data_IF_325165509641
#
_entry.id   IF_325165509641
#
_cell.length_a   1.000
_cell.length_b   1.000
_cell.length_c   1.000
_cell.angle_alpha   90.00
_cell.angle_beta   90.00
_cell.angle_gamma   90.00
#
_symmetry.space_group_name_H-M   'P 1'
#
loop_
_entity.id
_entity.type
_entity.pdbx_description
1 polymer ?
#
# COMPACT_ATOMS: atom_id res chain seq x y z
N UNK A 1 -10.12 -6.20 18.06
CA UNK A 1 -9.20 -6.17 16.42
C UNK A 1 -8.42 -6.79 17.11
N UNK A 2 -7.74 -8.46 16.69
CA UNK A 2 -6.88 -8.93 17.52
C UNK A 2 -5.72 -8.85 16.23
N UNK A 3 -4.85 -7.63 16.85
CA UNK A 3 -3.55 -6.40 16.87
C UNK A 3 -1.87 -8.52 16.45
N UNK A 4 -2.01 -8.62 15.26
CA UNK A 4 -1.22 -9.32 14.98
C UNK A 4 0.21 -8.33 14.46
N UNK A 5 0.94 -7.87 15.98
CA UNK A 5 1.89 -6.58 16.05
C UNK A 5 2.82 -6.81 14.53
N UNK A 6 3.22 -5.32 14.51
CA UNK A 6 4.26 -5.37 13.24
C UNK A 6 5.08 -7.03 13.31
N UNK A 7 5.38 -7.64 12.78
CA UNK A 7 6.37 -8.99 12.50
C UNK A 7 7.90 -8.51 13.15
N UNK A 8 8.16 -8.38 13.79
CA UNK A 8 9.58 -8.69 14.80
C UNK A 8 10.61 -8.76 13.14
N UNK A 9 11.26 -7.25 12.90
CA UNK A 9 12.06 -7.43 11.43
C UNK A 9 13.25 -8.00 11.53
N UNK A 10 13.82 -8.85 12.50
CA UNK A 10 14.92 -9.26 13.00
C UNK A 10 16.05 -10.10 12.05
N UNK A 11 15.21 -10.54 10.78
CA UNK A 11 15.65 -11.15 9.87
C UNK A 11 15.78 -10.31 8.27
N UNK A 12 14.48 -9.21 8.48
CA UNK A 12 14.36 -8.81 6.92
C UNK A 12 15.11 -8.02 6.41
N UNK A 13 15.76 -7.16 7.24
CA UNK A 13 16.55 -6.36 6.49
C UNK A 13 17.85 -6.61 6.94
N UNK A 14 18.68 -6.51 5.81
CA UNK A 14 20.17 -6.89 6.27
C UNK A 14 21.35 -5.54 6.25
N UNK A 15 20.95 -5.20 7.74
CA UNK A 15 21.40 -4.49 8.34
C UNK A 15 22.57 -4.70 8.84
N UNK A 16 24.01 -4.26 8.19
CA UNK A 16 25.36 -4.49 8.75
C UNK A 16 25.39 -3.92 10.08
N UNK A 17 25.73 -5.49 11.14
CA UNK A 17 25.33 -5.20 12.49
C UNK A 17 24.34 -6.51 13.14
N UNK A 18 23.73 -6.63 12.26
CA UNK A 18 22.10 -7.28 12.54
C UNK A 18 21.43 -6.75 13.91
N UNK A 19 21.22 -5.22 14.19
CA UNK A 19 20.58 -4.88 15.10
C UNK A 19 18.84 -5.71 15.21
N UNK A 20 18.17 -5.83 16.29
CA UNK A 20 17.10 -5.92 16.43
C UNK A 20 16.38 -4.96 16.40
N UNK A 21 15.36 -4.83 15.12
CA UNK A 21 14.26 -3.91 15.35
C UNK A 21 12.78 -3.99 15.88
N UNK A 22 12.34 -3.68 16.40
CA UNK A 22 11.04 -3.60 17.03
C UNK A 22 10.35 -1.94 16.68
N UNK A 23 9.26 -2.31 15.76
CA UNK A 23 8.19 -1.38 15.22
C UNK A 23 7.06 -1.13 15.78
N UNK A 24 6.80 0.16 17.07
CA UNK A 24 5.71 0.39 17.58
C UNK A 24 4.46 0.62 16.61
N UNK A 25 3.39 0.15 16.25
CA UNK A 25 2.04 0.68 15.37
C UNK A 25 1.70 2.07 15.91
N UNK A 26 1.96 3.18 15.19
CA UNK A 26 1.35 4.14 15.90
C UNK A 26 -0.21 4.62 14.59
N UNK A 27 -0.18 3.89 13.53
CA UNK A 27 -1.43 3.89 12.87
C UNK A 27 -1.79 2.42 11.86
N UNK A 28 -3.02 2.48 11.50
CA UNK A 28 -3.44 1.06 10.95
C UNK A 28 -4.31 2.03 9.37
N UNK A 29 -3.82 0.84 8.23
CA UNK A 29 -4.21 1.02 7.06
C UNK A 29 -6.02 1.12 7.38
N UNK A 30 -6.45 1.60 6.19
CA UNK A 30 -8.00 1.47 6.33
C UNK A 30 -8.05 -0.10 5.04
N UNK A 31 -8.82 -0.30 4.77
CA UNK A 31 -9.78 -1.62 3.92
C UNK A 31 -11.07 -1.44 3.48
N UNK A 32 -10.65 -1.45 2.22
CA UNK A 32 -12.34 -1.08 1.05
C UNK A 32 -12.10 -1.95 -0.06
N UNK A 33 -13.09 -2.49 -0.30
CA UNK A 33 -13.32 -3.37 -2.11
C UNK A 33 -13.98 -2.32 -2.86
N UNK A 34 -13.26 -2.31 -4.16
CA UNK A 34 -13.70 -2.07 -5.14
C UNK A 34 -14.35 -3.24 -6.46
N UNK A 35 -14.92 -3.01 -6.98
CA UNK A 35 -15.55 -3.92 -8.46
C UNK A 35 -16.06 -3.05 -9.52
N UNK A 36 -15.16 -3.50 -10.05
CA UNK A 36 -14.98 -2.93 -11.62
C UNK A 36 -15.79 -4.04 -12.41
N UNK A 37 -16.93 -3.57 -13.19
CA UNK A 37 -17.45 -4.87 -14.55
C UNK A 37 -17.65 -3.87 -15.93
N UNK A 38 -16.94 -4.64 -16.51
CA UNK A 38 -17.37 -4.00 -18.25
C UNK A 38 -18.03 -5.17 -18.74
N UNK A 39 -18.85 -4.24 -19.86
CA UNK A 39 -19.87 -5.04 -20.26
C UNK A 39 -19.55 -4.56 -21.91
N UNK A 40 -20.58 -5.45 -22.70
CA UNK A 40 -20.60 -5.47 -24.44
C UNK A 40 -21.66 -6.36 -24.89
N UNK A 41 -21.84 -5.74 -25.65
CA UNK A 41 -22.61 -6.57 -26.74
C UNK A 41 -22.36 -8.20 -26.71
N UNK A 42 -21.19 -8.36 -26.29
CA UNK A 42 -20.61 -9.94 -26.73
C UNK A 42 -20.17 -10.47 -28.14
N UNK A 43 -20.58 -11.74 -28.30
CA UNK A 43 -20.70 -12.12 -30.14
C UNK A 43 -19.58 -13.24 -30.22
N UNK A 44 -19.75 -13.34 -31.54
CA UNK A 44 -18.59 -14.51 -31.96
C UNK A 44 -17.06 -14.42 -32.01
N UNK A 45 -16.46 -15.36 -31.36
CA UNK A 45 -15.10 -14.95 -31.75
C UNK A 45 -14.30 -14.84 -32.73
N UNK A 46 -15.46 -15.37 -34.00
CA UNK A 46 -15.10 -14.55 -35.35
C UNK A 46 -14.74 -13.66 -35.93
N UNK A 47 -15.50 -12.40 -35.33
CA UNK A 47 -15.58 -11.26 -35.91
C UNK A 47 -14.80 -10.52 -34.27
N UNK A 48 -13.64 -10.71 -33.67
CA UNK A 48 -13.39 -10.20 -32.42
C UNK A 48 -11.89 -9.34 -32.84
N UNK A 49 -11.97 -8.10 -33.03
CA UNK A 49 -10.49 -7.68 -32.56
C UNK A 49 -10.29 -7.25 -31.38
N UNK A 50 -8.90 -7.95 -30.91
CA UNK A 50 -9.02 -7.61 -29.66
C UNK A 50 -9.16 -6.36 -28.83
N UNK A 51 -9.52 -5.35 -29.34
CA UNK A 51 -9.85 -3.92 -28.98
C UNK A 51 -11.22 -3.85 -28.38
N UNK A 52 -11.64 -4.70 -28.79
CA UNK A 52 -13.48 -5.22 -28.85
C UNK A 52 -14.34 -6.27 -27.82
N UNK A 53 -13.31 -6.60 -27.32
CA UNK A 53 -13.28 -7.95 -26.13
C UNK A 53 -13.31 -7.16 -24.50
N UNK A 54 -14.36 -7.25 -23.90
CA UNK A 54 -14.37 -6.58 -22.48
C UNK A 54 -13.62 -7.34 -21.89
N UNK A 55 -12.84 -8.89 -21.82
CA UNK A 55 -11.97 -9.00 -20.71
C UNK A 55 -10.42 -8.01 -21.17
N UNK A 56 -9.94 -7.68 -22.42
CA UNK A 56 -8.55 -6.78 -22.43
C UNK A 56 -9.39 -5.57 -22.41
N UNK A 57 -10.44 -4.85 -22.51
CA UNK A 57 -10.92 -3.60 -21.80
C UNK A 57 -10.44 -3.42 -20.42
N UNK A 58 -11.17 -4.48 -19.76
CA UNK A 58 -11.12 -4.75 -18.10
C UNK A 58 -9.52 -4.36 -17.63
N UNK A 59 -8.57 -5.37 -18.58
CA UNK A 59 -7.55 -5.66 -17.55
C UNK A 59 -6.78 -4.60 -18.06
N UNK A 60 -7.27 -3.88 -19.25
CA UNK A 60 -6.11 -2.46 -19.83
C UNK A 60 -7.24 -1.02 -18.55
N UNK A 61 -8.18 -1.61 -17.99
CA UNK A 61 -8.61 -0.37 -17.25
C UNK A 61 -8.08 -0.34 -15.87
N UNK A 62 -7.69 -1.94 -15.72
CA UNK A 62 -6.92 -1.85 -14.49
C UNK A 62 -5.07 -1.50 -14.58
N UNK A 63 -5.03 -1.53 -15.61
CA UNK A 63 -3.65 -1.05 -15.81
C UNK A 63 -3.38 0.29 -15.85
N UNK A 64 -4.48 1.08 -16.66
CA UNK A 64 -4.75 2.40 -16.46
C UNK A 64 -4.92 3.07 -15.03
N UNK A 65 -5.48 2.06 -14.09
CA UNK A 65 -5.76 2.83 -12.87
C UNK A 65 -4.58 2.66 -12.05
N UNK A 66 -3.88 2.05 -12.11
CA UNK A 66 -2.27 1.37 -11.51
C UNK A 66 -1.35 2.41 -12.02
N UNK A 67 -1.32 2.32 -13.06
CA UNK A 67 -0.02 3.38 -13.57
C UNK A 67 -0.14 4.57 -13.48
N UNK A 68 -1.75 5.01 -13.25
CA UNK A 68 -1.99 6.70 -12.73
C UNK A 68 -2.19 6.22 -11.42
N UNK A 69 -1.87 5.28 -10.31
CA UNK A 69 -1.99 5.81 -9.28
C UNK A 69 -0.95 6.79 -8.17
N UNK A 70 -1.49 8.07 -8.62
CA UNK A 70 -0.72 8.72 -7.70
C UNK A 70 0.24 8.00 -6.34
N UNK A 71 1.66 8.32 -6.26
CA UNK A 71 2.05 8.13 -4.64
C UNK A 71 1.52 8.95 -3.78
N UNK A 72 0.60 8.62 -3.49
CA UNK A 72 -0.53 10.23 -3.01
C UNK A 72 0.12 10.81 -1.55
N UNK A 73 0.50 9.54 -0.65
CA UNK A 73 1.21 10.16 0.28
C UNK A 73 1.75 9.44 1.02
N UNK A 74 3.17 9.46 1.39
CA UNK A 74 4.21 9.25 2.25
C UNK A 74 3.95 9.62 3.49
N UNK A 75 3.03 9.04 4.46
CA UNK A 75 2.94 9.00 5.75
C UNK A 75 4.27 9.76 6.30
N UNK A 76 4.00 10.08 7.38
CA UNK A 76 5.29 10.18 8.42
C UNK A 76 6.21 9.15 9.41
N UNK A 77 4.58 8.47 9.52
CA UNK A 77 5.54 6.83 10.59
C UNK A 77 6.32 5.97 9.54
N UNK A 78 5.76 6.10 7.97
CA UNK A 78 6.67 5.16 7.34
C UNK A 78 7.63 5.87 6.74
N UNK A 79 8.40 7.58 6.57
CA UNK A 79 9.51 8.09 6.41
C UNK A 79 10.51 7.69 7.90
N UNK A 80 9.68 7.52 9.21
CA UNK A 80 10.37 7.86 10.19
C UNK A 80 10.72 5.75 10.88
N UNK A 81 10.09 5.72 10.25
CA UNK A 81 10.21 3.97 10.31
C UNK A 81 11.59 3.69 9.57
N UNK A 82 11.53 4.14 8.02
CA UNK A 82 13.13 4.13 7.18
C UNK A 82 14.26 4.89 7.85
N UNK A 83 14.15 5.71 8.28
CA UNK A 83 14.94 6.91 9.25
C UNK A 83 15.57 6.07 9.94
N UNK A 84 15.15 4.94 10.95
CA UNK A 84 15.46 4.13 11.41
C UNK A 84 16.18 3.18 11.06
N UNK A 85 15.32 2.68 10.04
CA UNK A 85 16.01 1.12 9.46
C UNK A 85 17.61 1.57 8.64
N UNK A 86 17.64 2.44 7.98
CA UNK A 86 18.38 2.83 7.35
C UNK A 86 19.36 4.13 7.76
N UNK A 87 19.20 4.88 7.98
CA UNK A 87 20.09 5.78 8.65
C UNK A 87 21.35 5.15 9.55
N UNK A 88 21.05 4.32 10.84
CA UNK A 88 22.27 3.79 11.23
C UNK A 88 23.26 2.95 10.58
N UNK A 89 22.54 2.16 9.98
CA UNK A 89 23.57 1.65 8.56
C UNK A 89 24.25 2.02 7.39
N UNK A 90 23.81 3.30 7.27
CA UNK A 90 24.28 4.50 6.04
C UNK A 90 25.27 5.38 6.56
N UNK A 91 24.74 6.07 8.07
CA UNK A 91 25.62 7.36 8.43
C UNK A 91 26.88 6.81 9.54
N UNK A 92 27.49 5.72 9.15
CA UNK A 92 28.31 5.20 9.74
C UNK A 92 29.34 4.98 8.60
N UNK A 93 28.94 5.28 7.25
CA UNK A 93 29.37 4.89 6.40
C UNK A 93 29.77 6.85 5.43
N UNK A 94 28.80 7.36 5.47
CA UNK A 94 28.39 8.62 4.76
C UNK A 94 27.84 9.59 5.70
N UNK A 95 28.68 10.36 5.87
CA UNK A 95 27.99 12.07 6.95
C UNK A 95 27.52 12.58 5.83
N UNK A 96 27.62 12.59 4.27
CA UNK A 96 26.80 13.54 3.36
C UNK A 96 25.33 13.26 3.25
N UNK A 97 24.65 11.99 3.90
CA UNK A 97 23.69 11.61 3.92
C UNK A 97 22.19 11.98 4.44
N UNK A 98 22.86 12.81 5.63
CA UNK A 98 22.02 13.55 6.54
C UNK A 98 21.97 14.42 6.18
N UNK A 99 22.74 15.52 5.80
CA UNK A 99 22.98 16.72 4.66
C UNK A 99 21.90 16.67 3.27
N UNK A 100 22.02 15.23 2.61
CA UNK A 100 21.20 15.15 1.39
C UNK A 100 20.24 14.82 1.83
N UNK A 101 19.76 14.42 2.36
CA UNK A 101 18.12 13.97 3.06
C UNK A 101 17.57 15.52 3.36
N UNK A 102 18.01 16.41 4.47
CA UNK A 102 17.34 17.15 4.94
C UNK A 102 17.58 18.18 3.43
N UNK A 103 18.23 18.55 2.29
CA UNK A 103 18.17 19.30 1.42
C UNK A 103 17.31 18.80 0.35
N UNK A 104 16.87 16.91 0.14
CA UNK A 104 16.68 16.50 -1.07
C UNK A 104 15.11 16.98 -1.17
N UNK A 105 14.48 17.35 0.02
CA UNK A 105 13.24 17.70 -0.21
C UNK A 105 12.11 16.73 -1.26
N UNK A 106 12.72 15.72 -1.44
CA UNK A 106 11.80 15.06 -2.80
C UNK A 106 11.38 13.18 -2.17
N UNK A 107 9.76 13.32 -1.84
CA UNK A 107 9.54 11.92 -1.32
C UNK A 107 9.33 11.01 -2.74
N UNK A 108 9.85 11.66 -3.66
CA UNK A 108 9.74 10.25 -4.71
C UNK A 108 10.90 9.54 -4.84
N UNK A 109 12.15 10.48 -4.64
CA UNK A 109 13.43 9.21 -4.68
C UNK A 109 13.43 8.52 -3.55
N UNK A 110 12.79 9.00 -2.34
CA UNK A 110 12.45 7.97 -1.08
C UNK A 110 12.13 6.88 -1.64
N UNK A 111 10.35 6.87 -1.92
CA UNK A 111 10.09 5.82 -2.30
C UNK A 111 10.86 5.28 -3.27
N UNK A 112 11.69 5.64 -4.15
CA UNK A 112 12.05 4.95 -5.03
C UNK A 112 12.98 3.45 -4.28
N UNK A 113 13.84 4.24 -3.21
CA UNK A 113 15.16 4.02 -2.52
C UNK A 113 14.68 3.10 -1.30
N UNK A 114 13.21 2.94 -0.75
CA UNK A 114 12.55 2.46 0.32
C UNK A 114 12.23 1.26 -0.51
N UNK A 115 11.72 1.46 -1.94
CA UNK A 115 11.49 -0.20 -2.51
C UNK A 115 12.30 -1.00 -2.39
N UNK A 116 13.68 -0.40 -3.67
CA UNK A 116 14.90 -0.81 -3.60
C UNK A 116 15.68 -1.49 -2.46
N UNK A 117 15.60 -1.03 -1.26
CA UNK A 117 16.42 -1.42 -0.01
C UNK A 117 15.29 -2.06 1.14
N UNK A 118 14.28 -1.64 0.91
CA UNK A 118 13.49 -2.30 1.77
C UNK A 118 12.02 -2.88 1.42
N UNK A 119 12.12 -3.76 0.32
CA UNK A 119 10.62 -4.03 -0.56
C UNK A 119 9.94 -4.49 0.37
N UNK A 120 9.78 -4.99 1.46
CA UNK A 120 8.51 -5.36 2.44
C UNK A 120 7.73 -3.80 2.90
N UNK A 121 8.82 -2.71 3.04
CA UNK A 121 8.12 -1.49 3.77
C UNK A 121 7.32 -0.67 2.90
N UNK A 122 7.41 -1.01 0.96
CA UNK A 122 6.92 -0.21 0.18
C UNK A 122 5.35 0.02 0.27
N UNK A 123 4.33 -1.43 0.83
CA UNK A 123 3.36 -1.77 0.81
C UNK A 123 2.50 0.11 1.64
N UNK A 124 4.01 0.06 2.91
CA UNK A 124 3.42 0.99 4.26
C UNK A 124 3.86 2.72 3.24
N UNK A 125 3.81 3.08 1.74
CA UNK A 125 4.17 4.13 1.61
C UNK A 125 3.29 4.65 0.51
N UNK A 126 2.23 3.77 0.26
CA UNK A 126 0.99 4.12 -0.22
C UNK A 126 -0.25 3.28 -0.16
N UNK A 127 -1.09 4.07 -0.98
CA UNK A 127 -2.36 3.06 -0.93
C UNK A 127 -2.14 2.08 -2.12
N UNK A 128 -2.69 0.60 -1.35
CA UNK A 128 -2.35 -0.73 -2.51
C UNK A 128 -3.42 -0.95 -2.72
N UNK A 129 -3.37 -1.47 -4.38
CA UNK A 129 -4.85 -2.41 -4.48
C UNK A 129 -4.38 -3.92 -5.19
N UNK A 130 -5.07 -4.86 -5.11
CA UNK A 130 -4.58 -6.10 -5.20
C UNK A 130 -6.02 -6.64 -5.74
N UNK A 131 -6.05 -7.46 -7.23
CA UNK A 131 -6.89 -7.68 -8.15
C UNK A 131 -7.34 -9.03 -7.08
N UNK A 132 -8.61 -9.41 -6.21
CA UNK A 132 -8.28 -10.82 -5.80
C UNK A 132 -9.44 -11.89 -5.89
N UNK A 133 -10.31 -11.30 -7.16
CA UNK A 133 -11.39 -12.01 -8.42
C UNK A 133 -11.34 -11.85 -9.40
N UNK A 134 -11.18 -12.20 -10.38
CA UNK A 134 -11.52 -11.71 -12.04
C UNK A 134 -12.27 -13.02 -12.54
N UNK A 135 -13.52 -12.61 -12.72
CA UNK A 135 -14.43 -13.36 -13.50
C UNK A 135 -14.89 -12.52 -15.41
N UNK A 136 -14.51 -13.65 -16.01
CA UNK A 136 -14.24 -13.56 -17.16
C UNK A 136 -14.67 -15.16 -17.88
N UNK A 137 -15.18 -14.84 -19.29
CA UNK A 137 -16.01 -15.82 -20.19
C UNK A 137 -16.82 -16.79 -19.29
N UNK A 138 -16.93 -17.89 -20.08
CA UNK A 138 -17.54 -19.14 -19.62
C UNK A 138 -17.06 -20.23 -20.15
N UNK A 139 -16.79 -21.31 -18.83
CA UNK A 139 -15.93 -22.37 -19.21
C UNK A 139 -15.69 -23.08 -20.02
N UNK A 140 -17.39 -23.40 -20.61
CA UNK A 140 -16.89 -24.05 -21.54
C UNK A 140 -17.45 -23.76 -23.58
N UNK A 141 -17.23 -22.43 -23.16
CA UNK A 141 -17.14 -21.76 -24.60
C UNK A 141 -16.11 -20.71 -25.07
N UNK A 142 -15.34 -21.56 -25.76
CA UNK A 142 -13.80 -20.91 -26.15
C UNK A 142 -14.19 -19.96 -27.30
N UNK A 143 -15.43 -20.29 -28.38
CA UNK A 143 -15.47 -18.94 -29.51
C UNK A 143 -16.47 -18.40 -29.29
N UNK A 144 -17.18 -17.69 -27.94
CA UNK A 144 -18.14 -16.70 -27.42
C UNK A 144 -17.14 -15.68 -26.89
N UNK A 145 -17.20 -14.48 -27.25
CA UNK A 145 -16.49 -12.77 -26.19
C UNK A 145 -17.66 -13.38 -25.33
N UNK A 146 -17.29 -13.14 -24.25
CA UNK A 146 -18.11 -12.58 -22.90
C UNK A 146 -19.31 -11.11 -22.96
N UNK A 147 -20.31 -11.35 -22.50
CA UNK A 147 -21.13 -10.26 -22.67
C UNK A 147 -20.86 -9.30 -21.63
N UNK A 148 -19.92 -9.73 -20.32
CA UNK A 148 -19.62 -9.30 -18.88
C UNK A 148 -18.15 -9.70 -18.32
N UNK A 149 -17.78 -8.47 -17.87
CA UNK A 149 -16.14 -9.37 -17.58
C UNK A 149 -16.13 -8.61 -16.06
N UNK A 150 -15.78 -9.17 -14.74
CA UNK A 150 -15.59 -8.68 -13.49
C UNK A 150 -14.43 -8.50 -12.86
N UNK A 151 -13.56 -7.86 -11.96
CA UNK A 151 -12.88 -7.68 -11.65
C UNK A 151 -13.12 -7.40 -9.90
N UNK A 152 -12.64 -8.09 -8.95
CA UNK A 152 -12.52 -7.24 -7.17
C UNK A 152 -11.19 -6.91 -7.04
N UNK A 153 -11.15 -6.17 -6.18
CA UNK A 153 -10.18 -5.43 -5.62
C UNK A 153 -10.07 -5.21 -4.18
N UNK A 154 -9.39 -5.89 -3.51
CA UNK A 154 -9.07 -5.18 -2.54
C UNK A 154 -8.35 -4.33 -2.08
N UNK A 155 -8.84 -3.04 -1.35
CA UNK A 155 -7.67 -1.52 -1.37
C UNK A 155 -7.43 -1.77 -0.32
N UNK A 156 -6.02 -1.26 0.26
CA UNK A 156 -5.28 -1.36 1.62
C UNK A 156 -5.37 0.62 1.58
N UNK A 157 -5.94 1.67 2.04
CA UNK A 157 -5.73 2.76 1.92
C UNK A 157 -4.82 3.03 2.73
N UNK A 158 -4.42 3.94 2.78
CA UNK A 158 -2.48 4.66 3.58
C UNK A 158 -3.40 5.64 4.16
N UNK A 159 -2.29 6.03 5.48
CA UNK A 159 -3.45 6.49 6.68
C UNK A 159 -3.66 8.07 6.25
N UNK A 160 -2.75 8.04 5.42
CA UNK A 160 -3.44 10.04 4.63
C UNK A 160 -4.02 10.14 3.88
N UNK A 161 -4.88 8.63 3.29
CA UNK A 161 -6.08 8.85 2.31
C UNK A 161 -6.90 8.75 3.07
N UNK A 162 -8.15 8.59 2.63
CA UNK A 162 -9.23 8.42 3.14
C UNK A 162 -10.05 7.53 1.73
N UNK A 163 -11.27 6.48 2.82
CA UNK A 163 -11.91 5.76 1.59
C UNK A 163 -12.56 6.76 0.81
N UNK A 164 -12.78 7.43 1.27
CA UNK A 164 -13.69 8.80 -0.11
C UNK A 164 -13.14 9.47 -0.96
N UNK A 165 -11.60 10.26 -0.62
CA UNK A 165 -11.16 9.86 -1.99
C UNK A 165 -10.78 8.89 -2.29
N UNK A 166 -10.17 8.04 -2.34
CA UNK A 166 -10.14 6.68 -3.10
C UNK A 166 -11.31 6.14 -3.93
N UNK A 167 -12.41 6.19 -3.44
CA UNK A 167 -13.66 6.58 -4.80
C UNK A 167 -13.53 6.93 -5.81
N UNK A 168 -12.90 8.65 -5.11
CA UNK A 168 -13.19 9.93 -5.93
C UNK A 168 -11.83 9.35 -6.77
N UNK A 169 -11.08 9.20 -7.05
CA UNK A 169 -10.32 9.05 -7.65
C UNK A 169 -10.08 7.59 -8.75
N UNK A 170 -10.93 6.68 -8.35
CA UNK A 170 -11.21 5.72 -8.63
C UNK A 170 -12.61 6.12 -9.90
N UNK A 171 -13.38 6.50 -9.66
CA UNK A 171 -14.68 7.12 -10.52
C UNK A 171 -14.13 8.09 -11.32
N UNK A 172 -13.06 8.84 -10.65
CA UNK A 172 -12.77 9.62 -11.85
C UNK A 172 -11.76 9.21 -13.07
N UNK A 173 -10.82 8.26 -12.57
CA UNK A 173 -9.84 7.21 -13.49
C UNK A 173 -10.36 6.46 -14.27
N UNK A 174 -11.81 5.81 -13.69
CA UNK A 174 -12.52 4.79 -14.65
C UNK A 174 -13.51 5.90 -15.76
N UNK A 175 -13.96 6.89 -15.25
CA UNK A 175 -14.48 7.66 -16.12
C UNK A 175 -13.67 8.16 -17.32
N UNK A 176 -12.12 8.66 -17.22
CA UNK A 176 -11.04 9.29 -17.84
C UNK A 176 -11.10 7.88 -18.81
N UNK A 177 -10.60 6.74 -18.69
CA UNK A 177 -10.40 5.66 -19.38
C UNK A 177 -11.87 5.50 -20.28
N UNK A 178 -12.96 5.29 -19.51
CA UNK A 178 -14.05 4.83 -20.18
C UNK A 178 -14.64 5.91 -21.77
N UNK A 179 -13.97 7.25 -21.63
CA UNK A 179 -14.11 7.97 -23.07
C UNK A 179 -13.39 7.59 -24.05
N UNK A 180 -12.49 6.71 -23.99
CA UNK A 180 -11.34 6.30 -25.02
C UNK A 180 -11.94 5.07 -25.73
N UNK A 181 -13.29 4.75 -25.15
CA UNK A 181 -13.71 3.38 -25.67
C UNK A 181 -15.44 3.81 -26.39
N UNK A 182 -15.81 2.81 -27.82
CA UNK A 182 -17.25 3.14 -27.95
C UNK A 182 -18.36 2.72 -27.03
N UNK A 183 -19.40 3.82 -27.20
CA UNK A 183 -20.61 3.56 -26.20
C UNK A 183 -21.23 1.76 -26.30
N UNK A 184 -20.90 1.17 -27.02
CA UNK A 184 -20.67 -0.35 -26.76
C UNK A 184 -20.57 -1.08 -25.81
N UNK A 185 -19.37 -0.07 -24.79
CA UNK A 185 -19.08 -0.40 -23.80
C UNK A 185 -19.57 0.37 -22.62
N UNK A 186 -19.92 -0.49 -21.42
CA UNK A 186 -20.72 0.07 -20.50
C UNK A 186 -19.14 -0.25 -19.30
N UNK A 187 -19.23 0.53 -18.21
CA UNK A 187 -18.14 0.93 -17.46
C UNK A 187 -18.90 0.48 -16.15
N UNK A 188 -19.33 -0.18 -14.96
CA UNK A 188 -19.05 -0.33 -13.94
C UNK A 188 -18.77 0.01 -12.27
N UNK A 189 -18.48 0.70 -11.78
CA UNK A 189 -17.79 0.87 -10.47
C UNK A 189 -19.12 0.60 -9.14
N UNK A 190 -18.74 0.14 -8.31
CA UNK A 190 -19.26 -1.03 -7.08
C UNK A 190 -18.25 -0.55 -6.00
N UNK A 191 -18.70 -0.52 -4.53
CA UNK A 191 -18.02 -0.63 -3.38
C UNK A 191 -18.61 -1.77 -2.13
N UNK A 192 -18.02 -2.85 -2.91
CA UNK A 192 -19.18 -3.78 -2.18
C UNK A 192 -18.34 -3.92 -0.81
N UNK A 193 -19.23 -4.15 0.29
CA UNK A 193 -18.83 -4.75 1.50
C UNK A 193 -18.53 -3.24 2.69
N UNK A 194 -18.02 -3.74 3.89
CA UNK A 194 -17.35 -2.58 4.75
C UNK A 194 -16.61 -1.78 4.15
N UNK A 195 -16.24 -1.03 4.39
CA UNK A 195 -15.28 -0.03 4.72
C UNK A 195 -14.62 0.56 5.67
N UNK A 196 -13.64 0.41 6.41
CA UNK A 196 -12.86 0.73 7.50
C UNK A 196 -11.84 1.73 6.80
N UNK A 197 -12.01 3.45 7.26
CA UNK A 197 -11.26 4.30 7.26
C UNK A 197 -9.94 3.88 8.23
N UNK A 198 -8.50 4.42 7.85
CA UNK A 198 -7.40 4.11 8.30
C UNK A 198 -7.70 4.81 9.91
N UNK A 199 -6.94 4.27 10.70
CA UNK A 199 -7.07 4.45 12.31
C UNK A 199 -5.91 5.89 12.28
N UNK A 200 -6.55 6.92 12.94
CA UNK A 200 -5.76 8.24 13.23
C UNK A 200 -4.05 7.79 13.56
N UNK A 201 -3.39 9.14 13.20
CA UNK A 201 -1.73 8.47 13.68
C UNK A 201 -1.94 9.24 15.13
N UNK A 202 -1.19 8.12 15.91
CA UNK A 202 -1.24 8.55 17.32
C UNK A 202 0.18 9.07 17.57
N UNK A 203 0.30 10.15 18.26
CA UNK A 203 1.52 11.08 18.14
C UNK A 203 2.49 10.08 18.72
N UNK A 204 3.37 10.54 18.43
CA UNK A 204 5.14 9.89 18.50
C UNK A 204 6.31 10.46 18.78
N UNK A 205 6.42 11.55 18.07
CA UNK A 205 7.22 12.59 18.27
C UNK A 205 7.29 13.39 19.70
N UNK A 206 9.10 13.33 20.14
CA UNK A 206 8.87 14.19 21.49
C UNK A 206 8.33 15.65 21.24
N UNK A 207 7.89 16.44 20.15
CA UNK A 207 7.45 18.22 20.24
C UNK A 207 5.79 17.76 20.19
N UNK A 208 5.62 16.77 20.03
CA UNK A 208 3.45 16.25 19.88
C UNK A 208 3.47 16.40 21.22
N UNK A 209 2.00 16.48 21.57
CA UNK A 209 1.15 16.61 22.08
C UNK A 209 0.76 15.23 22.86
N UNK A 210 0.98 14.18 23.61
CA UNK A 210 0.69 13.03 24.40
C UNK A 210 1.48 11.88 23.58
N UNK A 211 2.39 12.26 23.07
CA UNK A 211 3.52 11.45 23.41
C UNK A 211 4.17 10.30 24.01
N UNK A 212 4.14 10.73 25.27
CA UNK A 212 4.48 10.33 26.22
C UNK A 212 4.34 8.95 26.29
N UNK A 213 3.25 8.46 26.53
CA UNK A 213 2.70 6.95 26.21
C UNK A 213 3.49 6.11 25.19
N UNK A 214 4.17 6.79 23.78
CA UNK A 214 4.83 5.86 23.12
C UNK A 214 6.50 5.86 23.34
N UNK A 215 6.83 7.07 23.96
CA UNK A 215 7.96 6.82 24.42
C UNK A 215 7.68 5.75 26.03
N UNK A 216 7.32 6.14 26.91
CA UNK A 216 7.28 5.02 28.00
C UNK A 216 7.38 3.43 27.41
N UNK A 217 6.37 2.95 26.19
CA UNK A 217 6.36 2.03 25.88
C UNK A 217 7.96 1.71 25.00
N UNK A 218 8.34 2.59 24.18
CA UNK A 218 9.99 2.39 23.26
C UNK A 218 11.06 2.30 24.29
N UNK A 219 10.87 2.82 25.59
CA UNK A 219 11.85 2.77 27.18
C UNK A 219 11.71 1.25 27.17
N UNK A 220 10.41 0.69 27.20
CA UNK A 220 10.05 -0.52 28.01
C UNK A 220 10.86 -1.54 27.31
N UNK A 221 10.15 -1.30 26.09
CA UNK A 221 10.94 -2.54 24.88
C UNK A 221 12.38 -2.55 24.51
N UNK A 222 12.97 -1.21 24.48
CA UNK A 222 14.55 -1.08 24.69
C UNK A 222 15.21 -1.92 26.02
N UNK A 223 14.84 -1.83 26.89
CA UNK A 223 15.11 -1.80 27.98
C UNK A 223 14.64 -3.41 28.54
N UNK A 224 14.07 -3.93 27.66
CA UNK A 224 13.59 -5.31 27.72
C UNK A 224 14.60 -6.23 26.84
N UNK A 225 15.02 -5.60 25.78
CA UNK A 225 15.57 -6.40 25.32
C UNK A 225 17.62 -6.21 25.48
N UNK A 226 17.85 -4.90 25.94
CA UNK A 226 18.76 -4.89 26.67
C UNK A 226 19.65 -5.52 27.66
N UNK A 227 18.28 -6.03 28.46
CA UNK A 227 17.86 -7.51 29.51
C UNK A 227 18.46 -8.74 28.90
N UNK A 228 17.29 -9.09 28.07
CA UNK A 228 17.47 -10.46 27.27
C UNK A 228 19.08 -10.60 26.16
N UNK A 229 19.44 -9.58 25.92
CA UNK A 229 20.29 -9.57 24.65
C UNK A 229 21.60 -7.93 24.58
N UNK A 230 22.67 -8.61 26.11
CA UNK A 230 23.23 -6.54 26.59
C UNK A 230 23.73 -6.36 24.97
N UNK A 231 24.39 -7.24 24.34
CA UNK A 231 25.61 -7.44 23.56
C UNK A 231 24.80 -6.90 21.97
N UNK A 232 23.66 -6.71 21.93
CA UNK A 232 22.74 -6.11 20.80
C UNK A 232 22.48 -4.93 20.75
N UNK A 233 22.82 -4.40 19.50
CA UNK A 233 22.25 -3.25 19.08
C UNK A 233 20.64 -3.08 18.84
N UNK A 234 19.91 -2.49 19.44
CA UNK A 234 18.37 -2.55 19.42
C UNK A 234 17.70 -0.96 19.17
N UNK A 235 16.84 -0.99 17.78
CA UNK A 235 16.00 0.12 17.09
C UNK A 235 14.73 -0.30 17.83
N UNK A 236 13.78 0.88 17.77
CA UNK A 236 12.52 0.91 18.14
C UNK A 236 12.37 2.49 17.96
N UNK A 237 10.88 2.06 16.90
CA UNK A 237 10.60 2.96 15.98
C UNK A 237 9.00 2.90 15.57
N UNK A 238 8.76 4.22 14.86
CA UNK A 238 7.13 3.68 14.77
C UNK A 238 6.83 2.72 13.39
N UNK A 239 6.04 2.48 13.71
CA UNK A 239 4.88 1.53 12.16
C UNK A 239 3.78 1.53 11.59
N UNK A 240 3.66 0.95 10.81
CA UNK A 240 2.33 1.46 9.81
C UNK A 240 2.05 -0.06 10.13
N UNK A 241 1.12 -0.11 10.59
CA UNK A 241 -0.32 -1.74 10.78
C UNK A 241 -0.37 -1.40 9.71
N UNK A 242 -0.35 -3.05 9.11
CA UNK A 242 -0.62 -3.23 7.76
C UNK A 242 -2.37 -3.87 8.06
N UNK A 243 -2.80 -4.24 9.00
CA UNK A 243 -4.27 -4.59 9.41
C UNK A 243 -4.64 -6.17 9.22
N UNK A 244 -5.38 -6.81 9.80
CA UNK A 244 -5.50 -7.87 9.82
C UNK A 244 -6.65 -8.33 8.56
N UNK A 245 -5.61 -9.19 8.11
CA UNK A 245 -6.66 -10.31 7.13
C UNK A 245 -7.26 -10.57 8.21
N UNK A 246 -8.59 -10.65 7.83
CA UNK A 246 -10.20 -11.49 8.18
C UNK A 246 -10.13 -12.74 7.18
N UNK A 247 -9.51 -13.53 7.58
CA UNK A 247 -9.72 -15.21 6.50
C UNK A 247 -10.59 -15.51 7.14
#
# INVERSE_FOLDING_TARGET
>A
MFDEGLPALQSLIPLRGNPVVELIGVTERGMMNAKITVSSEGGHSSIAKWKHNPIHVLHSALDFIQSHSVVHSTSLPAIDMFKLLVLPAWARENQAFNTLYDFIGIPNLLGILFHRLIPFAAPNLSTSYAVTQFFAGKLDLVNVIPDNTTALINIRVHPADSCQSIKEYLSSKLQEFSITYPSSFSFKLEFPGLQYEPAPITPYRENERKSEYYHKLKDILYKTHRHHSPNSDVLVGPGVMVGGTVS
#
